data_IF_220790053740
#
_entry.id   IF_220790053740
#
_cell.length_a   1.000
_cell.length_b   1.000
_cell.length_c   1.000
_cell.angle_alpha   90.00
_cell.angle_beta   90.00
_cell.angle_gamma   90.00
#
_symmetry.space_group_name_H-M   'P 1'
#
loop_
_entity.id
_entity.type
_entity.pdbx_description
1 polymer ?
#
# COMPACT_ATOMS: atom_id res chain seq x y z
N UNK A 1 -1.39 5.49 10.95
CA UNK A 1 -0.04 5.29 10.15
C UNK A 1 -0.68 5.45 8.91
N UNK A 2 0.23 6.37 7.90
CA UNK A 2 0.05 6.59 6.53
C UNK A 2 0.77 5.53 5.55
N UNK A 3 -0.43 5.18 4.65
CA UNK A 3 0.97 4.39 3.35
C UNK A 3 0.30 5.40 2.38
N UNK A 4 1.53 5.80 1.61
CA UNK A 4 1.93 6.53 0.74
C UNK A 4 2.22 6.32 -0.81
N UNK A 5 1.63 6.47 -1.84
CA UNK A 5 1.36 5.54 -3.49
C UNK A 5 1.40 3.94 -2.86
N UNK A 6 0.76 3.71 -2.58
CA UNK A 6 0.74 2.31 -2.57
C UNK A 6 0.99 1.44 -4.11
N UNK A 7 1.04 1.98 -5.44
CA UNK A 7 1.41 1.46 -6.89
C UNK A 7 2.81 1.75 -6.77
N UNK A 8 3.57 2.27 -6.26
CA UNK A 8 5.21 2.22 -5.71
C UNK A 8 5.51 1.32 -4.65
N UNK A 9 4.51 0.73 -3.79
CA UNK A 9 5.37 0.08 -2.73
C UNK A 9 4.97 -1.33 -3.60
N UNK A 10 3.94 -1.42 -4.17
CA UNK A 10 3.89 -2.59 -4.79
C UNK A 10 5.09 -2.96 -6.54
N UNK A 11 5.55 -1.84 -6.93
CA UNK A 11 6.12 -1.79 -8.17
C UNK A 11 7.99 -2.09 -7.66
N UNK A 12 8.05 -0.81 -6.49
CA UNK A 12 9.84 -1.43 -5.88
C UNK A 12 10.00 -2.47 -5.50
N UNK A 13 9.49 -4.01 -5.36
CA UNK A 13 9.69 -5.64 -5.17
C UNK A 13 9.06 -5.91 -5.89
N UNK A 14 9.89 -7.35 -6.01
CA UNK A 14 9.00 -8.59 -6.71
C UNK A 14 7.89 -8.84 -6.05
N UNK A 15 8.04 -8.60 -4.62
CA UNK A 15 6.69 -9.59 -3.49
C UNK A 15 6.09 -8.00 -2.95
N UNK A 16 6.34 -7.27 -4.36
CA UNK A 16 5.23 -5.50 -3.59
C UNK A 16 4.43 -6.34 -3.11
N UNK A 17 3.50 -6.96 -3.38
CA UNK A 17 1.81 -7.00 -2.74
C UNK A 17 1.98 -7.77 -1.71
N UNK A 18 2.76 -8.84 -1.21
CA UNK A 18 3.22 -9.01 0.61
C UNK A 18 3.62 -7.83 0.93
N UNK A 19 4.90 -6.45 0.43
CA UNK A 19 5.16 -5.59 1.18
C UNK A 19 3.77 -4.60 1.26
N UNK A 20 3.09 -4.55 0.57
CA UNK A 20 1.86 -3.81 0.57
C UNK A 20 0.79 -4.27 2.00
N UNK A 21 0.54 -5.33 1.64
CA UNK A 21 -0.07 -6.33 2.51
C UNK A 21 0.02 -6.01 4.16
N UNK A 22 1.65 -6.47 4.68
CA UNK A 22 2.67 -5.97 5.77
C UNK A 22 1.95 -4.62 6.22
N UNK A 23 1.82 -3.40 4.96
CA UNK A 23 2.11 -2.05 5.48
C UNK A 23 0.42 -2.15 5.78
N UNK A 24 -0.68 -2.44 5.38
CA UNK A 24 -2.09 -2.34 5.55
C UNK A 24 -2.25 -2.91 6.93
N UNK A 25 -1.82 -4.18 6.64
CA UNK A 25 -1.71 -4.95 8.15
C UNK A 25 -1.57 -4.88 9.49
N UNK A 26 -0.46 -3.86 9.55
CA UNK A 26 0.28 -2.90 10.61
C UNK A 26 0.15 -1.89 11.29
N UNK A 27 -1.25 -1.60 10.79
CA UNK A 27 -1.96 0.03 11.38
C UNK A 27 -3.31 -0.83 12.55
N UNK A 28 -2.98 -0.71 13.56
CA UNK A 28 -4.10 -1.35 14.61
C UNK A 28 -5.03 -0.18 14.49
N UNK A 29 -5.07 0.48 14.48
CA UNK A 29 -6.37 1.74 14.67
C UNK A 29 -7.00 2.22 13.64
N UNK A 30 -6.04 2.96 12.93
CA UNK A 30 -6.33 3.92 12.11
C UNK A 30 -4.98 3.86 10.51
N UNK A 31 -5.03 3.73 9.59
CA UNK A 31 -4.40 3.91 7.80
C UNK A 31 -5.29 4.54 7.21
N UNK A 32 -4.33 5.81 6.97
CA UNK A 32 -4.82 6.30 6.06
C UNK A 32 -3.87 5.93 4.41
N UNK A 33 -4.73 6.43 3.32
CA UNK A 33 -3.74 5.96 2.26
C UNK A 33 -3.60 7.38 1.27
N UNK A 34 -2.78 7.82 1.21
CA UNK A 34 -2.86 9.11 0.32
C UNK A 34 -1.77 8.37 -0.85
N UNK A 35 -2.23 8.90 -2.46
CA UNK A 35 -2.07 8.65 -3.84
C UNK A 35 -2.56 9.19 -4.85
N UNK A 36 -1.17 9.68 -5.63
CA UNK A 36 -1.68 10.14 -7.19
C UNK A 36 -1.74 9.40 -7.96
N UNK A 37 -1.20 8.94 -8.08
CA UNK A 37 -1.29 7.33 -9.13
C UNK A 37 -2.63 6.44 -8.68
N UNK A 38 -2.96 5.75 -9.73
CA UNK A 38 -4.29 4.74 -9.28
C UNK A 38 -3.64 4.03 -8.32
N UNK A 39 -4.65 3.54 -7.34
CA UNK A 39 -4.29 2.06 -6.71
C UNK A 39 -4.19 1.38 -7.26
N UNK A 40 -3.44 -0.24 -6.68
CA UNK A 40 -3.35 -1.03 -7.14
C UNK A 40 -4.35 -1.84 -7.42
N UNK A 41 -4.66 -2.71 -8.43
CA UNK A 41 -6.23 -3.16 -8.79
C UNK A 41 -6.33 -3.92 -7.63
N UNK A 42 -5.75 -4.46 -7.06
CA UNK A 42 -6.21 -5.14 -5.54
C UNK A 42 -6.59 -4.67 -4.93
N UNK A 43 -6.62 -3.18 -4.48
CA UNK A 43 -7.23 -2.17 -3.33
C UNK A 43 -8.53 -1.22 -4.68
N UNK A 44 -8.61 -2.03 -6.00
CA UNK A 44 -9.68 -1.27 -6.36
C UNK A 44 -11.17 -1.88 -6.20
#
# INVERSE_FOLDING_TARGET
MIAVEPAAIVEAETRGLNRLYVVLTRAVSRLDVLHHRPLPDELG
#
